data_IF_002249930741
#
_entry.id   IF_002249930741
#
_cell.length_a   1.000
_cell.length_b   1.000
_cell.length_c   1.000
_cell.angle_alpha   90.00
_cell.angle_beta   90.00
_cell.angle_gamma   90.00
#
_symmetry.space_group_name_H-M   'P 1'
#
loop_
_entity.id
_entity.type
_entity.pdbx_description
1 polymer ?
#
# COMPACT_ATOMS: atom_id res chain seq x y z
N UNK A 1 55.03 50.63 38.38
CA UNK A 1 54.90 49.66 38.34
C UNK A 1 53.49 49.62 37.82
N UNK A 2 53.07 49.71 36.44
CA UNK A 2 51.57 49.42 35.94
C UNK A 2 51.21 48.16 35.77
N UNK A 3 49.81 47.89 36.89
CA UNK A 3 49.24 46.19 37.33
C UNK A 3 48.81 45.80 35.96
N UNK A 4 49.17 45.07 35.70
CA UNK A 4 48.69 43.94 34.20
C UNK A 4 47.48 43.82 34.36
N UNK A 5 46.60 43.95 33.54
CA UNK A 5 45.13 44.02 33.16
C UNK A 5 44.62 42.17 33.27
N UNK A 6 44.55 41.76 34.16
CA UNK A 6 43.91 40.22 34.71
C UNK A 6 42.75 40.24 34.08
N UNK A 7 42.00 41.25 33.66
CA UNK A 7 40.44 41.69 32.99
C UNK A 7 40.37 40.65 31.82
N UNK A 8 41.38 41.19 30.84
CA UNK A 8 41.46 40.71 29.54
C UNK A 8 41.92 39.20 29.58
N UNK A 9 42.63 38.64 30.77
CA UNK A 9 42.71 36.99 30.15
C UNK A 9 41.66 36.22 30.46
N UNK A 10 40.38 36.56 31.46
CA UNK A 10 39.30 35.79 31.68
C UNK A 10 38.28 35.97 30.70
N UNK A 11 38.17 36.84 30.32
CA UNK A 11 37.21 37.09 28.94
C UNK A 11 37.71 36.75 27.91
N UNK A 12 39.05 35.99 27.31
CA UNK A 12 39.52 35.38 26.14
C UNK A 12 39.70 34.17 26.77
N UNK A 13 39.04 33.33 27.97
CA UNK A 13 39.00 32.03 28.37
C UNK A 13 37.69 31.58 28.05
N UNK A 14 36.57 32.44 28.36
CA UNK A 14 35.27 31.92 28.25
C UNK A 14 35.45 32.32 26.71
N UNK A 15 35.47 33.23 26.03
CA UNK A 15 35.35 33.70 24.67
C UNK A 15 36.27 32.16 23.70
N UNK A 16 36.81 31.58 24.19
CA UNK A 16 37.89 30.30 23.53
C UNK A 16 36.37 28.99 24.16
N UNK A 17 36.39 29.15 25.16
CA UNK A 17 35.53 28.09 25.49
C UNK A 17 33.96 27.66 24.86
N UNK A 18 33.47 28.82 24.38
CA UNK A 18 32.45 29.24 23.52
C UNK A 18 32.46 28.92 22.19
N UNK A 19 33.53 29.14 21.78
CA UNK A 19 34.39 28.87 20.61
C UNK A 19 34.22 27.34 20.25
N UNK A 20 35.03 27.21 21.17
CA UNK A 20 35.35 25.43 21.71
C UNK A 20 33.81 24.36 21.46
N UNK A 21 32.68 25.19 22.38
CA UNK A 21 31.66 24.77 22.25
C UNK A 21 30.52 24.35 20.82
N UNK A 22 30.99 25.60 20.22
CA UNK A 22 30.50 25.98 18.97
C UNK A 22 30.79 24.62 17.74
N UNK A 23 32.48 24.70 17.90
CA UNK A 23 32.64 23.86 16.79
C UNK A 23 32.45 22.73 17.14
N UNK A 24 32.13 21.80 18.55
CA UNK A 24 31.69 20.65 19.13
C UNK A 24 30.36 20.16 18.04
N UNK A 25 29.67 21.25 18.70
CA UNK A 25 28.17 21.58 17.94
C UNK A 25 28.12 21.57 16.87
N UNK A 26 29.02 22.31 15.91
CA UNK A 26 28.88 22.17 14.29
C UNK A 26 29.46 20.54 14.01
N UNK A 27 29.76 19.87 14.52
CA UNK A 27 30.57 18.77 14.21
C UNK A 27 29.50 17.53 14.34
N UNK A 28 28.84 17.75 15.24
CA UNK A 28 27.82 17.16 16.04
C UNK A 28 26.72 16.78 15.07
N UNK A 29 26.41 17.95 14.60
CA UNK A 29 25.15 18.28 13.76
C UNK A 29 25.76 17.52 12.65
N UNK A 30 26.50 18.33 12.05
CA UNK A 30 27.36 17.44 10.29
C UNK A 30 27.21 15.97 10.51
N UNK A 31 27.96 15.46 11.49
CA UNK A 31 27.46 14.15 12.14
C UNK A 31 25.85 12.95 11.71
N UNK A 32 25.36 14.05 12.31
CA UNK A 32 23.64 13.66 12.31
C UNK A 32 23.32 13.78 10.99
N UNK A 33 23.68 15.07 10.20
CA UNK A 33 23.24 15.07 9.15
C UNK A 33 23.74 13.95 8.03
N UNK A 34 24.80 13.22 8.31
CA UNK A 34 25.33 12.15 7.45
C UNK A 34 24.72 11.35 7.78
N UNK A 35 24.78 11.04 9.11
CA UNK A 35 23.60 9.77 9.29
C UNK A 35 22.41 9.85 9.07
N UNK A 36 21.63 10.73 8.83
CA UNK A 36 20.20 10.67 8.31
C UNK A 36 20.20 10.62 6.53
N UNK A 37 21.46 10.77 6.12
CA UNK A 37 21.81 10.48 4.80
C UNK A 37 21.84 9.10 4.25
N UNK A 38 22.05 8.29 5.62
CA UNK A 38 22.10 6.86 5.13
C UNK A 38 20.97 5.85 5.63
N UNK A 39 20.19 7.10 6.71
CA UNK A 39 18.98 6.36 7.20
C UNK A 39 18.10 6.79 5.92
N UNK A 40 17.57 7.76 5.44
CA UNK A 40 16.98 7.88 4.06
C UNK A 40 17.46 7.18 3.04
N UNK A 41 18.62 6.60 2.92
CA UNK A 41 18.58 5.71 1.70
C UNK A 41 18.57 4.41 1.77
N UNK A 42 18.61 3.88 3.54
CA UNK A 42 18.50 2.64 3.62
C UNK A 42 16.84 2.44 3.32
N UNK A 43 16.08 3.67 3.97
CA UNK A 43 14.24 3.54 4.07
C UNK A 43 14.23 3.45 2.55
N UNK A 44 14.86 4.25 1.65
CA UNK A 44 14.51 4.12 0.02
C UNK A 44 14.35 3.15 -0.38
N UNK A 45 15.41 2.19 -0.15
CA UNK A 45 15.48 0.69 -0.50
C UNK A 45 14.68 -0.04 -0.20
N UNK A 46 13.96 0.10 1.45
CA UNK A 46 13.04 -0.82 2.10
C UNK A 46 11.92 -0.51 1.09
N UNK A 47 11.44 0.61 1.01
CA UNK A 47 10.41 0.99 0.56
C UNK A 47 10.18 0.43 -0.94
N UNK A 48 11.47 0.44 -1.88
CA UNK A 48 11.28 -0.36 -3.03
C UNK A 48 10.98 -1.32 -2.91
N UNK A 49 11.72 -2.11 -2.28
CA UNK A 49 11.20 -3.64 -2.38
C UNK A 49 9.68 -3.65 -1.63
N UNK A 50 9.61 -3.43 -0.56
CA UNK A 50 8.40 -3.14 -0.14
C UNK A 50 6.84 -2.53 -1.57
N UNK A 51 7.20 -2.05 -2.23
CA UNK A 51 6.57 -1.77 -3.15
C UNK A 51 6.54 -3.16 -4.70
N UNK A 52 7.52 -3.73 -4.62
CA UNK A 52 7.69 -4.77 -5.65
C UNK A 52 6.80 -6.04 -4.90
N UNK A 53 6.80 -6.25 -3.60
CA UNK A 53 5.77 -7.27 -2.80
C UNK A 53 4.53 -6.70 -2.56
N UNK A 54 4.08 -5.33 -2.90
CA UNK A 54 2.40 -5.46 -2.70
C UNK A 54 2.50 -5.47 -4.43
N UNK A 55 3.14 -5.00 -5.61
CA UNK A 55 2.75 -5.56 -6.62
C UNK A 55 2.71 -7.12 -7.07
N UNK A 56 3.72 -7.54 -6.54
CA UNK A 56 3.00 -9.31 -5.96
C UNK A 56 2.31 -9.49 -5.68
N UNK A 57 1.68 -9.34 -4.82
CA UNK A 57 0.73 -9.53 -3.40
C UNK A 57 -0.49 -9.00 -4.27
N UNK A 58 -0.97 -8.40 -5.19
CA UNK A 58 -2.07 -7.73 -5.61
C UNK A 58 -2.26 -8.76 -7.24
N UNK A 59 -0.94 -9.02 -7.94
CA UNK A 59 -1.13 -10.31 -8.97
C UNK A 59 -1.62 -11.45 -8.29
N UNK A 60 -1.62 -12.01 -7.04
CA UNK A 60 -1.73 -13.34 -6.02
C UNK A 60 -2.93 -12.61 -6.07
N UNK A 61 -3.57 -11.49 -5.38
CA UNK A 61 -4.91 -11.65 -5.11
C UNK A 61 -5.91 -11.78 -6.44
N UNK A 62 -5.49 -10.82 -7.58
CA UNK A 62 -6.72 -11.12 -8.90
C UNK A 62 -6.23 -12.78 -9.33
N UNK A 63 -5.39 -13.36 -9.19
CA UNK A 63 -5.24 -15.00 -9.23
C UNK A 63 -6.57 -16.01 -8.49
N UNK A 64 -6.31 -15.29 -7.36
CA UNK A 64 -7.58 -15.68 -5.82
C UNK A 64 -9.09 -15.37 -6.39
N UNK A 65 -9.21 -14.49 -6.97
CA UNK A 65 -10.32 -13.89 -7.44
C UNK A 65 -11.08 -14.81 -8.58
N UNK A 66 -10.24 -14.46 -9.13
CA UNK A 66 -10.14 -15.62 -10.81
C UNK A 66 -10.34 -16.61 -10.21
N UNK A 67 -9.51 -17.73 -9.73
CA UNK A 67 -9.69 -18.91 -8.72
C UNK A 67 -11.61 -19.37 -8.47
N UNK A 68 -11.80 -18.12 -7.62
CA UNK A 68 -13.43 -17.71 -6.77
C UNK A 68 -14.87 -17.90 -8.26
N UNK A 69 -13.83 -17.31 -9.33
CA UNK A 69 -14.96 -17.22 -10.37
C UNK A 69 -15.03 -18.24 -10.96
N UNK A 70 -14.32 -18.41 -11.20
CA UNK A 70 -14.32 -20.31 -12.02
C UNK A 70 -14.76 -21.57 -11.30
N UNK A 71 -14.65 -21.31 -9.45
CA UNK A 71 -15.57 -21.95 -8.75
C UNK A 71 -17.01 -22.31 -8.62
N UNK A 72 -17.48 -20.51 -8.95
CA UNK A 72 -18.82 -20.46 -8.90
C UNK A 72 -19.37 -20.97 -10.07
N UNK A 73 -18.97 -20.82 -10.87
CA UNK A 73 -19.41 -21.01 -12.39
C UNK A 73 -19.37 -22.91 -12.57
N UNK A 74 -18.20 -23.30 -11.80
CA UNK A 74 -18.41 -24.79 -11.89
C UNK A 74 -19.57 -25.73 -10.52
N UNK A 75 -19.62 -24.79 -10.03
CA UNK A 75 -20.63 -24.83 -8.82
C UNK A 75 -21.66 -24.70 -9.68
N UNK A 76 -22.18 -23.65 -10.07
CA UNK A 76 -23.64 -23.51 -10.49
C UNK A 76 -23.43 -25.05 -11.90
N UNK A 77 -22.67 -25.06 -12.83
CA UNK A 77 -22.95 -26.47 -13.58
C UNK A 77 -22.99 -27.58 -12.71
N UNK A 78 -22.24 -27.88 -11.96
CA UNK A 78 -22.61 -28.83 -10.48
C UNK A 78 -23.93 -29.35 -9.85
N UNK A 79 -24.48 -27.89 -9.66
CA UNK A 79 -26.03 -27.68 -9.20
C UNK A 79 -26.78 -28.52 -10.40
N UNK A 80 -26.53 -28.11 -11.64
CA UNK A 80 -27.52 -28.54 -12.68
C UNK A 80 -27.20 -29.87 -12.65
N UNK A 81 -26.30 -30.46 -13.12
CA UNK A 81 -26.78 -31.90 -12.91
C UNK A 81 -26.92 -32.61 -11.84
N UNK A 82 -26.71 -32.37 -10.54
CA UNK A 82 -27.16 -33.01 -9.18
C UNK A 82 -28.74 -32.90 -9.84
N UNK A 83 -29.49 -31.28 -10.44
CA UNK A 83 -30.76 -31.57 -10.30
C UNK A 83 -31.48 -32.53 -11.17
N UNK A 84 -30.38 -32.60 -12.23
CA UNK A 84 -31.00 -33.12 -13.83
C UNK A 84 -30.60 -35.18 -13.02
N UNK A 85 -30.00 -35.47 -12.36
CA UNK A 85 -29.63 -36.58 -11.67
C UNK A 85 -30.85 -36.93 -10.55
N UNK A 86 -31.56 -36.14 -9.63
CA UNK A 86 -32.74 -36.32 -8.84
C UNK A 86 -33.51 -36.70 -9.99
N UNK A 87 -33.95 -36.09 -11.24
CA UNK A 87 -34.95 -36.38 -12.13
C UNK A 87 -34.41 -37.85 -12.92
N UNK A 88 -36.17 -38.43 -12.32
CA UNK A 88 -36.20 -39.84 -12.33
C UNK A 88 -36.73 -40.26 -14.11
N UNK A 89 -35.94 -40.81 -14.84
CA UNK A 89 -36.11 -41.03 -16.61
C UNK A 89 -36.98 -40.04 -17.04
N UNK A 90 -36.14 -38.69 -17.33
CA UNK A 90 -36.29 -37.75 -18.76
C UNK A 90 -37.68 -37.12 -18.53
N UNK A 91 -38.98 -37.49 -18.29
CA UNK A 91 -39.78 -36.09 -17.83
C UNK A 91 -40.80 -36.36 -16.68
N UNK A 92 -40.24 -37.25 -15.75
CA UNK A 92 -41.34 -36.90 -14.37
C UNK A 92 -40.40 -36.29 -13.06
N UNK A 93 -40.63 -35.50 -12.60
CA UNK A 93 -40.39 -35.39 -11.02
C UNK A 93 -41.09 -36.12 -10.24
N UNK A 94 -39.80 -36.79 -8.77
CA UNK A 94 -40.25 -37.92 -8.67
C UNK A 94 -41.72 -37.11 -7.63
N UNK A 95 -42.96 -38.09 -7.43
CA UNK A 95 -43.95 -37.48 -7.03
C UNK A 95 -43.91 -37.07 -5.06
N UNK A 96 -42.60 -37.23 -4.77
CA UNK A 96 -42.14 -37.74 -3.19
C UNK A 96 -41.73 -35.72 -2.86
N UNK A 97 -41.77 -35.01 -3.96
CA UNK A 97 -41.08 -33.55 -3.65
C UNK A 97 -41.81 -32.43 -3.83
N UNK A 98 -42.88 -32.71 -4.24
CA UNK A 98 -44.13 -31.67 -4.42
C UNK A 98 -44.19 -30.76 -3.84
N UNK A 99 -44.13 -30.76 -2.33
CA UNK A 99 -44.54 -29.64 -1.37
C UNK A 99 -43.13 -28.45 -0.90
N UNK A 100 -41.95 -28.51 -2.02
CA UNK A 100 -40.81 -27.25 -0.97
C UNK A 100 -40.43 -26.12 -1.97
N UNK A 101 -41.49 -25.72 -3.32
CA UNK A 101 -41.02 -24.99 -4.26
C UNK A 101 -42.34 -23.94 -4.64
N UNK A 102 -42.43 -23.07 -3.21
CA UNK A 102 -42.84 -21.46 -3.21
C UNK A 102 -42.17 -21.05 -2.35
N UNK A 103 -40.57 -20.84 -2.76
CA UNK A 103 -39.72 -19.23 -2.62
C UNK A 103 -39.01 -19.01 -3.89
N UNK A 104 -39.30 -18.79 -5.08
CA UNK A 104 -38.55 -18.10 -6.10
C UNK A 104 -38.09 -16.89 -4.79
N UNK A 105 -36.94 -16.04 -4.71
CA UNK A 105 -36.26 -14.93 -4.86
C UNK A 105 -36.14 -14.68 -6.27
N UNK A 106 -37.01 -13.38 -6.56
CA UNK A 106 -37.05 -12.45 -7.54
C UNK A 106 -35.33 -12.28 -7.68
N UNK A 107 -34.57 -12.84 -8.63
CA UNK A 107 -33.14 -12.11 -8.77
C UNK A 107 -33.79 -10.82 -9.98
N UNK A 108 -34.24 -9.97 -9.74
CA UNK A 108 -33.99 -8.61 -10.62
C UNK A 108 -32.60 -8.77 -11.58
N UNK A 109 -33.15 -9.45 -12.69
CA UNK A 109 -32.19 -9.23 -13.88
C UNK A 109 -33.00 -7.92 -14.68
N UNK A 110 -32.03 -6.13 -14.26
CA UNK A 110 -32.36 -5.66 -15.04
C UNK A 110 -32.17 -3.83 -14.06
N UNK A 111 -30.27 -4.09 -14.00
CA UNK A 111 -29.47 -2.71 -14.26
C UNK A 111 -28.73 -2.91 -14.91
N UNK A 112 -28.30 -2.72 -16.12
CA UNK A 112 -27.06 -2.35 -17.16
C UNK A 112 -26.61 -1.25 -16.38
N UNK A 113 -25.36 -1.41 -16.03
CA UNK A 113 -24.67 -0.36 -15.46
C UNK A 113 -23.97 -0.24 -16.93
N UNK A 114 -23.97 0.81 -17.28
CA UNK A 114 -23.49 1.12 -18.47
C UNK A 114 -22.21 1.42 -18.00
N UNK A 115 -21.29 0.48 -18.80
CA UNK A 115 -19.90 1.06 -19.08
C UNK A 115 -19.31 2.44 -19.55
N UNK A 116 -19.22 2.73 -19.03
CA UNK A 116 -18.02 4.37 -19.56
C UNK A 116 -16.80 3.53 -19.97
N UNK A 117 -16.78 3.71 -20.89
CA UNK A 117 -15.50 3.80 -21.77
C UNK A 117 -14.51 4.37 -21.34
N UNK A 118 -13.94 4.56 -20.16
CA UNK A 118 -11.98 5.62 -19.75
C UNK A 118 -11.18 4.58 -20.88
N UNK A 119 -10.83 5.17 -22.12
CA UNK A 119 -9.47 4.79 -22.77
C UNK A 119 -8.92 5.16 -22.23
N UNK A 120 -7.50 4.08 -22.76
CA UNK A 120 -6.47 4.20 -21.68
C UNK A 120 -5.73 5.32 -22.29
N UNK A 121 -4.98 6.55 -21.90
CA UNK A 121 -4.30 7.41 -22.47
C UNK A 121 -2.58 6.62 -21.78
N UNK A 122 -2.39 6.30 -22.89
CA UNK A 122 -0.60 6.10 -22.80
C UNK A 122 -0.36 7.43 -21.74
N UNK A 123 0.25 6.78 -20.89
CA UNK A 123 0.67 8.33 -19.83
C UNK A 123 1.99 7.94 -20.02
N UNK A 124 3.14 8.57 -20.83
CA UNK A 124 4.57 8.79 -20.48
C UNK A 124 4.83 9.60 -19.13
N UNK A 125 5.84 9.42 -18.71
CA UNK A 125 6.34 9.93 -17.61
C UNK A 125 6.24 11.31 -17.47
N UNK A 126 5.22 11.64 -17.03
CA UNK A 126 5.36 13.47 -16.75
C UNK A 126 6.02 13.58 -15.45
N UNK A 127 7.08 13.99 -15.19
CA UNK A 127 7.82 14.55 -14.20
C UNK A 127 7.05 16.01 -13.69
N UNK A 128 6.02 15.74 -12.92
CA UNK A 128 5.29 17.46 -12.66
C UNK A 128 6.06 17.61 -11.55
N UNK A 129 7.13 18.50 -11.71
CA UNK A 129 7.06 19.55 -10.83
C UNK A 129 6.51 20.60 -10.30
N UNK A 130 6.12 20.09 -9.38
CA UNK A 130 4.84 20.66 -8.33
C UNK A 130 6.31 22.17 -8.22
N UNK A 131 5.72 23.13 -8.47
CA UNK A 131 6.20 24.78 -8.32
C UNK A 131 5.77 24.79 -7.38
N UNK A 132 5.99 24.54 -5.73
CA UNK A 132 5.88 24.96 -4.59
C UNK A 132 6.75 26.57 -4.04
N UNK A 133 5.79 27.36 -4.80
CA UNK A 133 6.23 29.02 -4.70
C UNK A 133 6.46 29.07 -2.85
N UNK A 134 7.67 28.81 -2.56
CA UNK A 134 8.24 29.55 -1.20
C UNK A 134 8.99 28.79 -0.15
N UNK A 135 10.13 27.86 -0.89
CA UNK A 135 11.52 27.52 -0.34
C UNK A 135 11.77 29.35 0.02
N UNK A 136 12.40 29.51 1.29
CA UNK A 136 13.33 30.38 1.64
C UNK A 136 14.82 30.42 0.64
N UNK A 137 15.34 31.34 -0.08
CA UNK A 137 16.26 31.71 -0.39
C UNK A 137 17.56 31.53 0.38
N UNK A 138 17.39 30.83 1.71
CA UNK A 138 18.20 30.77 2.48
C UNK A 138 18.50 29.02 2.58
N UNK A 139 19.27 28.39 2.71
CA UNK A 139 19.43 27.23 3.17
C UNK A 139 19.14 26.25 4.14
N UNK A 140 19.02 25.56 4.12
CA UNK A 140 18.50 24.69 5.70
C UNK A 140 18.82 24.89 6.73
N UNK A 141 19.91 25.76 6.61
CA UNK A 141 20.75 26.12 8.01
C UNK A 141 21.35 27.41 7.88
N UNK A 142 21.19 28.24 9.15
CA UNK A 142 21.49 29.64 9.41
C UNK A 142 22.92 29.01 9.26
N UNK A 143 23.85 30.15 8.77
CA UNK A 143 25.28 30.12 8.81
C UNK A 143 25.71 30.85 10.15
N UNK A 144 26.74 30.18 10.93
CA UNK A 144 27.15 30.97 12.10
C UNK A 144 28.46 31.46 11.70
N UNK A 145 29.47 30.28 11.25
CA UNK A 145 30.87 29.93 11.35
C UNK A 145 31.16 30.40 10.08
N UNK A 146 30.73 30.03 8.74
CA UNK A 146 30.90 30.15 7.62
C UNK A 146 31.28 29.28 6.86
N UNK A 147 32.15 28.12 7.88
CA UNK A 147 32.98 27.26 6.98
C UNK A 147 32.56 26.11 6.34
N UNK A 148 33.43 25.23 5.82
CA UNK A 148 32.98 24.21 4.61
C UNK A 148 31.79 22.88 5.56
N UNK A 149 32.07 23.15 6.87
CA UNK A 149 31.13 22.08 7.48
C UNK A 149 29.58 22.66 7.16
N UNK A 150 29.31 23.83 8.03
CA UNK A 150 28.23 24.52 7.59
C UNK A 150 27.72 23.84 6.48
N UNK A 151 28.41 24.19 5.00
CA UNK A 151 27.93 23.87 3.78
C UNK A 151 28.07 22.63 3.41
N UNK A 152 28.39 21.56 3.33
CA UNK A 152 28.42 20.33 4.01
C UNK A 152 26.84 20.16 4.27
N UNK A 153 26.89 20.46 5.59
CA UNK A 153 25.65 20.35 6.72
C UNK A 153 24.10 20.50 5.51
N UNK A 154 24.40 21.91 4.97
CA UNK A 154 23.12 22.53 4.24
C UNK A 154 23.28 21.43 2.70
N UNK A 155 24.05 21.51 2.18
CA UNK A 155 24.03 20.21 0.86
C UNK A 155 23.31 18.66 1.64
N UNK A 156 23.69 18.20 2.65
CA UNK A 156 23.15 17.02 3.17
C UNK A 156 21.49 16.78 3.63
N UNK A 157 21.49 18.12 3.65
CA UNK A 157 20.27 18.39 4.21
C UNK A 157 19.19 18.75 2.99
N UNK A 158 19.37 19.31 2.07
CA UNK A 158 19.18 19.27 0.88
C UNK A 158 18.89 17.95 -0.04
N UNK A 159 20.08 17.16 -0.10
CA UNK A 159 19.55 15.54 -0.35
C UNK A 159 18.75 14.61 0.50
N UNK A 160 19.15 15.54 1.80
CA UNK A 160 17.45 14.28 2.77
C UNK A 160 16.56 14.70 2.38
N UNK A 161 16.43 16.23 1.21
CA UNK A 161 14.85 16.63 1.66
C UNK A 161 14.19 16.04 0.20
N UNK A 162 15.27 16.00 -0.70
CA UNK A 162 14.93 14.96 -1.92
C UNK A 162 14.19 13.39 -1.68
N UNK A 163 15.50 12.95 -1.18
CA UNK A 163 14.97 11.54 -0.60
C UNK A 163 13.93 11.48 0.14
N UNK A 164 13.41 12.46 1.11
CA UNK A 164 11.86 12.63 1.83
C UNK A 164 11.27 12.75 0.98
N UNK A 165 11.20 13.71 -0.22
CA UNK A 165 10.34 13.48 -1.59
C UNK A 165 10.08 12.52 -1.93
N UNK A 166 11.01 11.74 -2.30
CA UNK A 166 10.62 10.60 -2.99
C UNK A 166 10.25 9.12 -1.92
N UNK A 167 10.55 9.53 -0.82
CA UNK A 167 10.02 8.47 0.30
C UNK A 167 8.62 8.94 0.33
N UNK A 168 8.40 10.18 0.59
CA UNK A 168 6.34 10.64 0.26
C UNK A 168 5.42 9.75 -0.42
N UNK A 169 6.13 10.37 -1.55
CA UNK A 169 5.46 9.74 -2.67
C UNK A 169 5.65 7.96 -2.92
N UNK A 170 6.32 7.09 -2.26
CA UNK A 170 6.27 5.62 -2.19
C UNK A 170 5.42 5.25 -1.68
N UNK A 171 5.60 6.67 -0.16
CA UNK A 171 4.47 6.04 0.58
C UNK A 171 3.07 6.44 0.32
N UNK A 172 2.94 7.51 -0.41
CA UNK A 172 1.60 7.75 -1.37
C UNK A 172 0.85 6.32 -2.36
N UNK A 173 1.55 6.02 -3.04
CA UNK A 173 1.64 4.90 -3.94
C UNK A 173 1.15 3.89 -2.98
N UNK A 174 2.30 3.34 -2.15
CA UNK A 174 1.63 2.08 -0.87
C UNK A 174 0.67 1.88 -0.94
N UNK A 175 0.04 3.51 -0.23
CA UNK A 175 -1.18 3.63 0.29
C UNK A 175 -2.19 3.42 -0.01
N UNK A 176 -2.02 3.76 -1.68
CA UNK A 176 -3.16 3.93 -2.33
C UNK A 176 -3.34 1.94 -3.08
N UNK A 177 -2.11 1.72 -3.69
CA UNK A 177 -2.09 0.14 -3.62
C UNK A 177 -2.70 -0.46 -2.37
N UNK A 178 -2.46 -0.77 -1.31
CA UNK A 178 -3.04 -1.22 -0.01
C UNK A 178 -4.91 -0.71 -0.26
N UNK A 179 -4.77 0.41 0.02
CA UNK A 179 -6.76 0.47 -0.55
C UNK A 179 -7.28 -0.73 -1.49
N UNK A 180 -6.66 -0.67 -2.60
CA UNK A 180 -7.06 -1.20 -3.87
C UNK A 180 -7.11 -2.89 -3.05
N UNK A 181 -5.82 -3.03 -2.65
CA UNK A 181 -6.02 -4.76 -2.29
C UNK A 181 -7.05 -4.90 -1.38
N UNK A 182 -7.19 -3.87 -0.72
CA UNK A 182 -8.30 -4.15 0.41
C UNK A 182 -9.42 -4.36 -0.05
N UNK A 183 -10.18 -3.68 -1.36
CA UNK A 183 -11.46 -4.02 -1.85
C UNK A 183 -11.34 -5.11 -2.42
N UNK A 184 -10.23 -5.48 -2.95
CA UNK A 184 -10.27 -6.76 -3.45
C UNK A 184 -10.51 -8.31 -3.05
N UNK A 185 -9.52 -7.91 -1.44
CA UNK A 185 -9.86 -8.84 -0.03
C UNK A 185 -11.22 -8.91 0.11
N UNK A 186 -11.90 -7.70 0.37
CA UNK A 186 -13.72 -8.03 0.71
C UNK A 186 -14.28 -8.38 -0.59
N UNK A 187 -13.96 -8.63 -1.62
CA UNK A 187 -14.81 -9.57 -2.75
C UNK A 187 -14.32 -10.67 -2.99
N UNK A 188 -13.66 -11.10 -2.64
CA UNK A 188 -12.40 -12.39 -2.34
C UNK A 188 -13.50 -13.20 -1.04
N UNK A 189 -13.42 -12.68 0.23
CA UNK A 189 -14.18 -12.77 1.54
C UNK A 189 -15.65 -12.96 1.00
N UNK A 190 -16.57 -12.24 0.21
CA UNK A 190 -17.90 -12.49 -0.16
C UNK A 190 -18.10 -13.82 -0.71
N UNK A 191 -17.19 -13.44 -2.15
CA UNK A 191 -17.10 -15.22 -3.24
C UNK A 191 -17.51 -15.86 -2.27
N UNK A 192 -15.98 -15.87 -1.16
CA UNK A 192 -15.47 -17.20 -0.49
C UNK A 192 -16.57 -18.27 0.13
N UNK A 193 -17.36 -17.00 0.91
CA UNK A 193 -18.58 -17.70 1.85
C UNK A 193 -19.25 -17.83 1.18
N UNK A 194 -19.87 -17.53 -0.09
CA UNK A 194 -21.38 -17.75 -0.90
C UNK A 194 -20.50 -19.03 -1.91
N UNK A 195 -19.11 -19.34 -1.94
CA UNK A 195 -18.82 -20.62 -2.42
C UNK A 195 -18.77 -21.77 -1.60
N UNK A 196 -18.58 -21.34 -0.54
CA UNK A 196 -18.40 -22.50 0.81
C UNK A 196 -19.84 -22.94 1.09
N UNK A 197 -20.50 -22.09 0.81
CA UNK A 197 -22.26 -22.40 1.43
C UNK A 197 -22.57 -23.34 0.47
N UNK A 198 -22.59 -22.92 -0.94
CA UNK A 198 -22.86 -23.72 -2.28
C UNK A 198 -22.12 -25.12 -2.39
N UNK A 199 -20.95 -25.37 -2.53
CA UNK A 199 -19.98 -26.40 -2.39
C UNK A 199 -21.17 -27.41 -1.09
N UNK A 200 -20.35 -26.63 -0.20
CA UNK A 200 -21.40 -27.83 1.39
C UNK A 200 -22.96 -28.68 1.13
N UNK A 201 -24.08 -27.42 0.13
CA UNK A 201 -25.24 -27.71 0.23
C UNK A 201 -24.67 -28.66 -1.19
N UNK A 202 -24.34 -28.95 -2.62
CA UNK A 202 -24.19 -29.20 -3.13
C UNK A 202 -23.63 -31.11 -2.62
N UNK A 203 -22.62 -30.45 -1.85
CA UNK A 203 -21.83 -31.95 -1.13
C UNK A 203 -22.84 -33.15 -0.70
N UNK A 204 -23.88 -32.37 0.21
CA UNK A 204 -24.49 -32.72 0.93
C UNK A 204 -25.77 -33.73 0.00
N UNK A 205 -26.80 -32.74 -1.02
CA UNK A 205 -27.15 -33.00 -1.78
C UNK A 205 -26.76 -34.21 -2.31
N UNK A 206 -25.22 -34.51 -3.24
CA UNK A 206 -24.28 -35.82 -3.74
C UNK A 206 -24.75 -36.81 -2.65
N UNK A 207 -24.58 -36.58 -1.57
CA UNK A 207 -24.50 -38.16 -0.63
C UNK A 207 -25.78 -37.99 -0.26
N UNK A 208 -27.39 -37.50 -0.29
CA UNK A 208 -28.33 -37.93 -0.40
C UNK A 208 -28.57 -38.72 -1.72
N UNK A 209 -28.09 -38.60 -2.77
CA UNK A 209 -28.20 -38.98 -3.77
C UNK A 209 -27.63 -40.88 -4.10
N UNK A 210 -26.21 -40.75 -3.65
CA UNK A 210 -25.78 -41.89 -3.28
C UNK A 210 -26.35 -42.77 -2.21
N UNK A 211 -27.02 -42.09 -1.36
CA UNK A 211 -28.02 -43.02 -0.30
C UNK A 211 -28.75 -43.69 -0.85
N UNK A 212 -29.28 -42.95 -1.90
CA UNK A 212 -31.04 -43.31 -2.32
C UNK A 212 -30.77 -44.21 -3.67
N UNK A 213 -29.70 -44.03 -4.11
CA UNK A 213 -29.23 -44.72 -5.67
C UNK A 213 -29.27 -46.43 -4.88
#
# INVERSE_FOLDING_TARGET
MYPSNTNNGMENDELNAVHTQINQKTNESLESTRRMLGLVAESQEVGANTMITLDEQGEKLKRIEEGLDNIHAGMTEAERNLTNLQKCCGLCVLPWQRVRQTYRPHTNSSTAFSSETSSPTTAEPKLRMANDEGMPQGGYITRITNDDRETEMDDNLQLVSSYLGNLKNMALDMGETIEGQNKVIDRIAEKSEVGIVRVDAANKRTKDLIRRA
#
